data_IF_299164233414
#
_entry.id   IF_299164233414
#
_cell.length_a   1.000
_cell.length_b   1.000
_cell.length_c   1.000
_cell.angle_alpha   90.00
_cell.angle_beta   90.00
_cell.angle_gamma   90.00
#
_symmetry.space_group_name_H-M   'P 1'
#
loop_
_entity.id
_entity.type
_entity.pdbx_description
1 polymer ?
#
# COMPACT_ATOMS: atom_id res chain seq x y z
N UNK A 1 47.31 -48.31 -17.44
CA UNK A 1 48.76 -48.65 -17.86
C UNK A 1 48.68 -47.83 -18.75
N UNK A 2 49.26 -46.25 -19.16
CA UNK A 2 50.56 -45.92 -20.26
C UNK A 2 50.56 -46.84 -21.34
N UNK A 3 50.54 -46.16 -22.80
CA UNK A 3 51.02 -44.74 -23.17
C UNK A 3 51.03 -44.52 -24.47
N UNK A 4 50.60 -43.51 -25.05
CA UNK A 4 51.47 -42.77 -25.98
C UNK A 4 51.77 -43.73 -27.87
N UNK A 5 50.60 -42.96 -28.86
CA UNK A 5 51.46 -42.07 -30.09
C UNK A 5 52.22 -43.48 -30.94
N UNK A 6 51.77 -42.45 -32.11
CA UNK A 6 52.77 -42.41 -33.30
C UNK A 6 51.61 -42.19 -34.71
N UNK A 7 52.19 -40.70 -34.79
CA UNK A 7 51.55 -40.02 -36.30
C UNK A 7 53.01 -40.83 -37.28
N UNK A 8 52.43 -41.20 -38.53
CA UNK A 8 53.22 -40.72 -39.85
C UNK A 8 52.17 -40.62 -40.97
N UNK A 9 52.72 -39.38 -41.94
CA UNK A 9 52.65 -39.25 -43.27
C UNK A 9 52.74 -39.79 -44.32
N UNK A 10 51.93 -40.29 -45.88
CA UNK A 10 52.79 -39.87 -46.65
C UNK A 10 51.18 -39.83 -48.02
N UNK A 11 51.37 -38.69 -48.82
CA UNK A 11 51.16 -38.01 -50.06
C UNK A 11 50.42 -39.23 -50.54
N UNK A 12 49.95 -38.27 -51.70
CA UNK A 12 49.69 -38.34 -52.84
C UNK A 12 49.04 -39.31 -54.11
N UNK A 13 47.72 -38.56 -54.84
CA UNK A 13 47.83 -39.04 -56.31
C UNK A 13 46.74 -38.44 -56.89
N UNK A 14 46.63 -37.77 -58.07
CA UNK A 14 45.46 -36.76 -58.19
C UNK A 14 44.20 -37.97 -58.46
N UNK A 15 43.11 -37.02 -59.04
CA UNK A 15 41.76 -37.68 -59.64
C UNK A 15 40.70 -36.86 -59.70
N UNK A 16 40.46 -35.45 -60.36
CA UNK A 16 39.72 -35.04 -61.09
C UNK A 16 38.32 -35.15 -60.63
N UNK A 17 37.04 -34.06 -60.69
CA UNK A 17 35.77 -34.05 -61.10
C UNK A 17 34.75 -34.08 -60.20
N UNK A 18 33.88 -32.56 -60.36
CA UNK A 18 32.63 -32.76 -59.72
C UNK A 18 32.12 -31.98 -58.22
N UNK A 19 32.60 -30.70 -58.55
CA UNK A 19 31.80 -29.39 -57.88
C UNK A 19 30.44 -30.02 -57.43
N UNK A 20 29.91 -30.66 -56.32
CA UNK A 20 28.72 -30.81 -55.41
C UNK A 20 28.79 -30.00 -54.60
N UNK A 21 28.29 -28.74 -54.87
CA UNK A 21 27.65 -27.80 -53.82
C UNK A 21 26.86 -28.39 -52.90
N UNK A 22 27.21 -28.89 -51.39
CA UNK A 22 26.70 -29.14 -50.24
C UNK A 22 26.68 -27.92 -49.24
N UNK A 23 25.62 -27.54 -49.84
CA UNK A 23 24.56 -26.45 -48.64
C UNK A 23 25.01 -27.48 -47.30
N UNK A 24 26.07 -26.89 -46.59
CA UNK A 24 26.22 -26.89 -44.82
C UNK A 24 25.28 -25.84 -44.59
N UNK A 25 23.79 -26.92 -44.21
CA UNK A 25 22.70 -25.90 -43.21
C UNK A 25 23.43 -26.01 -41.81
N UNK A 26 24.17 -24.98 -41.59
CA UNK A 26 24.29 -24.60 -40.24
C UNK A 26 23.18 -24.39 -39.52
N UNK A 27 22.99 -25.67 -38.31
CA UNK A 27 22.01 -25.07 -37.69
C UNK A 27 22.81 -24.44 -36.58
N UNK A 28 22.46 -23.23 -36.86
CA UNK A 28 22.32 -22.35 -35.59
C UNK A 28 21.61 -22.66 -34.44
N UNK A 29 22.13 -23.19 -33.62
CA UNK A 29 20.79 -22.98 -32.30
C UNK A 29 21.15 -21.61 -32.12
N UNK A 30 20.03 -20.73 -32.50
CA UNK A 30 19.76 -19.44 -31.57
C UNK A 30 19.49 -19.82 -30.20
N UNK A 31 19.66 -20.08 -29.19
CA UNK A 31 19.20 -19.91 -27.90
C UNK A 31 18.45 -18.20 -28.21
N UNK A 32 17.12 -18.46 -28.49
CA UNK A 32 16.34 -17.55 -28.22
C UNK A 32 16.49 -17.27 -26.59
N UNK A 33 17.17 -16.45 -25.82
CA UNK A 33 17.02 -15.41 -24.54
C UNK A 33 15.63 -15.00 -25.30
N UNK A 34 14.53 -15.57 -24.86
CA UNK A 34 13.64 -14.77 -24.59
C UNK A 34 14.10 -13.87 -23.25
N UNK A 35 13.31 -12.58 -23.33
CA UNK A 35 13.73 -11.93 -22.64
C UNK A 35 12.70 -12.31 -21.42
N UNK A 36 13.19 -12.70 -20.28
CA UNK A 36 12.03 -13.51 -19.55
C UNK A 36 11.51 -11.51 -18.98
N UNK A 37 10.63 -11.30 -19.53
CA UNK A 37 9.75 -10.07 -19.20
C UNK A 37 9.39 -10.73 -17.77
N UNK A 38 10.56 -10.18 -16.84
CA UNK A 38 10.17 -9.89 -15.45
C UNK A 38 8.21 -9.12 -15.42
N UNK A 39 7.73 -9.78 -15.20
CA UNK A 39 6.62 -9.60 -15.25
C UNK A 39 6.65 -8.53 -13.90
N UNK A 40 6.67 -7.29 -14.16
CA UNK A 40 6.49 -5.87 -13.78
C UNK A 40 5.43 -5.87 -12.87
N UNK A 41 5.83 -6.41 -11.23
CA UNK A 41 4.44 -6.11 -10.10
C UNK A 41 3.65 -5.33 -10.51
N UNK A 42 2.56 -5.52 -11.50
CA UNK A 42 1.38 -4.25 -11.06
C UNK A 42 1.07 -4.59 -9.63
N UNK A 43 1.65 -3.52 -9.19
CA UNK A 43 1.11 -2.80 -7.87
C UNK A 43 -0.20 -2.66 -7.99
N UNK A 44 -1.20 -3.54 -6.91
CA UNK A 44 -2.64 -3.08 -7.79
C UNK A 44 -2.94 -1.62 -7.48
N UNK A 45 -2.17 -1.00 -6.78
CA UNK A 45 -2.74 0.52 -6.56
C UNK A 45 -2.69 0.78 -4.96
N UNK A 46 -3.51 2.01 -4.70
CA UNK A 46 -3.58 2.35 -3.64
C UNK A 46 -5.39 2.25 -3.67
N UNK A 47 -6.03 1.64 -2.38
CA UNK A 47 -7.15 1.77 -1.96
C UNK A 47 -7.77 2.75 -1.28
N UNK A 48 -8.38 4.02 -2.21
CA UNK A 48 -9.17 4.56 -1.37
C UNK A 48 -10.60 4.10 -0.75
N UNK A 49 -10.90 3.47 0.18
CA UNK A 49 -12.01 2.27 0.92
C UNK A 49 -13.55 3.79 1.46
N UNK A 50 -14.09 3.80 1.02
CA UNK A 50 -15.58 4.21 1.80
C UNK A 50 -16.08 3.63 3.14
N UNK A 51 -15.84 3.64 4.13
CA UNK A 51 -16.36 3.36 5.14
C UNK A 51 -17.87 3.00 5.33
N UNK A 52 -18.59 2.20 5.86
CA UNK A 52 -19.66 2.28 6.37
C UNK A 52 -21.00 2.71 5.33
N UNK A 53 -20.34 1.95 3.90
CA UNK A 53 -21.18 2.82 2.43
C UNK A 53 -22.49 1.49 2.47
N UNK A 54 -23.07 1.57 3.96
CA UNK A 54 -24.59 0.70 3.79
C UNK A 54 -25.76 1.23 3.06
N UNK A 55 -25.45 1.95 2.02
CA UNK A 55 -26.80 2.11 1.42
C UNK A 55 -25.98 3.36 -0.37
N UNK A 56 -27.31 2.78 -1.38
CA UNK A 56 -26.79 3.30 -2.47
C UNK A 56 -25.95 5.17 -2.34
N UNK A 57 -27.07 6.16 -0.97
CA UNK A 57 -26.35 7.34 -1.38
C UNK A 57 -25.14 7.40 -0.57
N UNK A 58 -24.75 6.58 0.24
CA UNK A 58 -23.16 6.64 0.76
C UNK A 58 -21.91 5.64 -0.32
N UNK A 59 -22.68 4.90 -0.77
CA UNK A 59 -21.93 4.54 -2.21
C UNK A 59 -21.76 5.75 -3.23
N UNK A 60 -22.45 6.08 -3.51
CA UNK A 60 -22.48 7.36 -4.03
C UNK A 60 -21.69 8.44 -3.79
N UNK A 61 -21.86 8.98 -2.90
CA UNK A 61 -21.34 9.44 -2.13
C UNK A 61 -19.71 9.28 -1.63
N UNK A 62 -19.06 8.25 -1.37
CA UNK A 62 -17.99 8.02 -1.38
C UNK A 62 -17.01 7.78 -2.56
N UNK A 63 -17.92 7.47 -4.15
CA UNK A 63 -17.66 7.31 -5.22
C UNK A 63 -16.84 9.17 -5.37
N UNK A 64 -17.83 9.81 -5.41
CA UNK A 64 -18.31 11.44 -5.79
C UNK A 64 -16.95 11.77 -4.89
N UNK A 65 -16.44 11.35 -4.01
CA UNK A 65 -15.35 12.14 -3.38
C UNK A 65 -14.11 11.12 -3.48
N UNK A 66 -14.15 10.24 -4.83
CA UNK A 66 -12.76 9.96 -5.12
C UNK A 66 -12.10 8.39 -4.76
N UNK A 67 -13.40 7.83 -3.83
CA UNK A 67 -13.51 5.99 -3.47
C UNK A 67 -13.20 5.50 -4.47
N UNK A 68 -11.95 4.54 -4.35
CA UNK A 68 -12.21 3.72 -5.66
C UNK A 68 -12.23 1.85 -5.08
N UNK A 69 -12.82 2.30 -3.41
CA UNK A 69 -13.24 0.88 -2.74
C UNK A 69 -13.95 1.43 -1.83
N UNK A 70 -14.73 0.39 -1.01
CA UNK A 70 -16.10 0.80 -0.57
C UNK A 70 -16.05 -0.51 0.56
N UNK A 71 -16.42 -0.39 1.76
CA UNK A 71 -16.80 -0.86 2.84
C UNK A 71 -18.29 -1.38 2.87
N UNK A 72 -18.38 -2.18 3.72
CA UNK A 72 -20.38 -2.70 4.02
C UNK A 72 -20.69 -3.89 4.37
N UNK A 73 -21.43 -3.50 5.56
CA UNK A 73 -21.31 -4.44 6.82
C UNK A 73 -22.32 -5.35 6.69
N UNK A 74 -21.72 -6.34 6.13
CA UNK A 74 -23.35 -7.45 5.64
C UNK A 74 -23.53 -8.20 7.07
N UNK A 75 -25.19 -8.23 7.35
CA UNK A 75 -25.71 -9.55 7.99
C UNK A 75 -26.64 -10.35 6.87
N UNK A 76 -26.65 -11.40 7.93
CA UNK A 76 -27.55 -12.81 6.96
C UNK A 76 -28.89 -12.81 7.93
N UNK A 77 -29.96 -13.27 7.22
CA UNK A 77 -31.19 -14.06 7.58
C UNK A 77 -30.73 -15.18 8.49
N UNK A 78 -32.06 -15.96 9.48
CA UNK A 78 -31.69 -16.86 10.58
C UNK A 78 -31.26 -18.45 9.77
N UNK A 79 -31.22 -18.20 8.08
CA UNK A 79 -30.98 -19.47 7.31
C UNK A 79 -29.38 -19.02 6.79
N UNK A 80 -28.80 -18.04 6.92
CA UNK A 80 -27.86 -18.05 6.91
C UNK A 80 -27.64 -16.91 5.27
N UNK A 81 -28.63 -17.02 4.75
CA UNK A 81 -28.61 -15.84 3.35
C UNK A 81 -28.05 -14.59 3.54
N UNK A 82 -27.11 -14.10 2.86
CA UNK A 82 -27.38 -12.59 3.11
C UNK A 82 -28.66 -11.44 2.82
N UNK A 83 -28.79 -10.97 3.52
CA UNK A 83 -30.19 -9.86 3.91
C UNK A 83 -30.05 -8.44 3.35
N UNK A 84 -29.32 -7.81 4.44
CA UNK A 84 -28.75 -6.62 4.39
C UNK A 84 -27.99 -6.19 4.25
N UNK A 85 -27.08 -4.97 3.74
CA UNK A 85 -26.16 -4.27 4.94
C UNK A 85 -26.26 -3.13 5.89
N UNK A 86 -25.77 -3.22 6.79
CA UNK A 86 -26.97 -2.61 7.92
C UNK A 86 -25.06 -2.60 9.46
N UNK A 87 -24.59 -1.71 9.40
CA UNK A 87 -23.95 -1.67 10.86
C UNK A 87 -24.30 -1.95 11.75
N UNK A 88 -25.44 -1.10 12.11
CA UNK A 88 -25.80 -0.82 13.80
C UNK A 88 -25.32 0.44 14.82
N UNK A 89 -25.70 0.18 15.48
CA UNK A 89 -25.38 1.38 16.59
C UNK A 89 -24.40 0.56 17.48
N UNK A 90 -23.16 1.49 17.96
CA UNK A 90 -22.85 3.22 17.59
C UNK A 90 -22.22 2.90 16.35
N UNK A 91 -21.91 4.08 15.65
CA UNK A 91 -21.40 4.79 14.64
C UNK A 91 -19.76 4.90 14.83
N UNK A 92 -19.02 5.22 14.40
CA UNK A 92 -17.79 6.08 14.15
C UNK A 92 -18.16 7.35 14.08
N UNK A 93 -17.14 7.88 15.45
CA UNK A 93 -17.53 9.43 16.19
C UNK A 93 -17.34 10.39 15.26
N UNK A 94 -16.70 10.05 13.85
CA UNK A 94 -16.48 11.27 13.27
C UNK A 94 -17.13 11.18 11.83
N UNK A 95 -17.72 10.03 12.13
CA UNK A 95 -18.40 9.84 10.50
C UNK A 95 -19.33 11.04 10.44
N UNK A 96 -20.17 11.77 11.30
CA UNK A 96 -21.25 12.53 11.47
C UNK A 96 -20.48 14.37 10.84
N UNK A 97 -19.60 14.31 11.06
CA UNK A 97 -18.85 15.47 10.74
C UNK A 97 -18.49 15.85 9.36
N UNK A 98 -18.94 16.01 8.51
CA UNK A 98 -18.76 15.71 7.10
C UNK A 98 -18.00 14.80 6.46
N UNK A 99 -18.76 13.22 7.33
CA UNK A 99 -18.03 12.27 6.71
C UNK A 99 -19.47 11.38 5.90
N UNK A 100 -19.24 9.85 6.07
CA UNK A 100 -20.28 9.07 5.26
C UNK A 100 -21.59 9.34 6.32
N UNK A 101 -21.83 9.49 7.39
CA UNK A 101 -23.00 9.75 7.96
C UNK A 101 -23.72 10.79 8.09
N UNK A 102 -23.20 12.07 7.20
CA UNK A 102 -24.09 13.39 6.92
C UNK A 102 -24.86 13.55 6.01
N UNK A 103 -24.63 11.96 4.66
CA UNK A 103 -25.88 11.27 4.15
C UNK A 103 -26.42 10.36 4.34
N UNK A 104 -26.13 9.61 5.22
CA UNK A 104 -26.95 8.63 5.82
C UNK A 104 -28.28 9.52 6.89
N UNK A 105 -27.45 10.41 7.28
CA UNK A 105 -28.74 11.00 8.46
C UNK A 105 -30.48 11.23 8.08
N UNK A 106 -30.24 11.49 7.08
CA UNK A 106 -31.75 11.04 6.64
C UNK A 106 -32.26 9.96 6.48
N UNK A 107 -31.39 8.34 6.80
CA UNK A 107 -31.53 7.12 6.67
C UNK A 107 -31.55 6.82 7.63
N UNK A 108 -31.61 7.35 8.92
CA UNK A 108 -31.57 7.13 10.00
C UNK A 108 -29.97 6.55 11.14
N UNK A 109 -29.08 6.99 10.19
CA UNK A 109 -27.68 7.43 10.35
C UNK A 109 -27.25 5.73 10.32
N UNK A 110 -26.33 5.63 11.84
CA UNK A 110 -26.11 4.20 11.76
C UNK A 110 -26.83 2.98 11.47
N UNK A 111 -27.94 3.18 11.43
CA UNK A 111 -29.05 2.37 11.68
C UNK A 111 -29.53 2.49 9.89
N UNK A 112 -28.80 3.16 8.94
CA UNK A 112 -29.02 3.04 7.47
C UNK A 112 -28.93 1.87 7.18
N UNK A 113 -29.57 1.15 6.30
CA UNK A 113 -29.18 -0.11 6.21
C UNK A 113 -30.43 -0.75 4.45
N UNK A 114 -29.81 -1.46 3.75
CA UNK A 114 -30.65 -1.86 2.28
C UNK A 114 -30.15 -2.50 2.13
N UNK A 115 -31.18 -3.83 1.48
CA UNK A 115 -30.96 -5.07 1.04
C UNK A 115 -29.45 -5.78 0.45
N UNK A 116 -29.39 -6.70 0.76
CA UNK A 116 -28.00 -6.98 -0.11
C UNK A 116 -28.06 -7.14 -1.42
N UNK A 117 -29.37 -7.13 -2.32
CA UNK A 117 -29.41 -7.29 -3.84
C UNK A 117 -29.36 -6.15 -4.63
N UNK A 118 -30.01 -4.87 -3.22
CA UNK A 118 -30.14 -4.10 -3.98
C UNK A 118 -28.84 -3.06 -4.20
N UNK A 119 -28.03 -2.96 -2.73
CA UNK A 119 -26.40 -2.31 -2.74
C UNK A 119 -25.62 -2.92 -3.78
N UNK A 120 -25.19 -4.57 -3.47
CA UNK A 120 -24.75 -4.76 -4.73
C UNK A 120 -24.76 -5.20 -5.60
N UNK A 121 -26.39 -5.04 -6.45
CA UNK A 121 -26.49 -4.75 -8.06
C UNK A 121 -26.15 -2.56 -8.25
N UNK A 122 -26.73 -1.96 -7.63
CA UNK A 122 -25.75 -0.82 -7.04
C UNK A 122 -23.89 -0.29 -7.28
N UNK A 123 -23.43 -1.29 -6.53
CA UNK A 123 -21.87 -1.59 -6.70
C UNK A 123 -21.59 -1.70 -8.07
N UNK A 124 -22.01 -2.65 -8.94
CA UNK A 124 -21.45 -3.55 -9.46
C UNK A 124 -21.92 -2.55 -11.58
N UNK A 125 -22.74 -1.77 -10.62
CA UNK A 125 -22.90 -0.29 -11.81
C UNK A 125 -22.05 0.73 -12.12
N UNK A 126 -21.02 0.82 -10.69
CA UNK A 126 -19.95 1.34 -10.29
C UNK A 126 -18.96 1.18 -10.76
N UNK A 127 -18.32 1.83 -12.48
CA UNK A 127 -17.27 1.24 -13.31
C UNK A 127 -16.07 2.03 -12.47
N UNK A 128 -16.19 3.13 -11.44
CA UNK A 128 -14.90 3.40 -10.97
C UNK A 128 -14.22 2.56 -9.64
N UNK A 129 -15.37 1.58 -9.19
CA UNK A 129 -14.88 1.09 -8.24
C UNK A 129 -13.95 -0.41 -8.14
N UNK A 130 -12.55 -0.37 -7.70
CA UNK A 130 -12.06 -1.48 -7.91
C UNK A 130 -11.71 -2.46 -7.06
N UNK A 131 -12.56 -2.33 -5.54
CA UNK A 131 -12.50 -2.91 -4.57
C UNK A 131 -13.71 -3.11 -3.90
N UNK A 132 -14.58 -4.14 -3.15
CA UNK A 132 -15.72 -4.03 -2.15
C UNK A 132 -14.55 -4.93 -0.99
N UNK A 133 -15.20 -4.13 0.17
CA UNK A 133 -14.63 -5.07 1.36
C UNK A 133 -15.97 -5.43 2.00
N UNK A 134 -16.59 -6.90 2.56
CA UNK A 134 -17.62 -7.15 2.85
C UNK A 134 -17.35 -7.28 4.38
N UNK A 135 -17.88 -6.59 5.40
CA UNK A 135 -17.14 -6.70 6.85
C UNK A 135 -18.78 -7.84 7.19
N UNK A 136 -18.02 -8.87 7.00
CA UNK A 136 -19.42 -10.08 7.34
C UNK A 136 -19.25 -10.25 8.83
N UNK A 137 -20.74 -9.80 9.72
CA UNK A 137 -21.34 -9.76 10.93
C UNK A 137 -21.66 -11.16 11.50
N UNK A 138 -21.00 -12.16 11.30
CA UNK A 138 -20.95 -13.40 11.92
C UNK A 138 -20.40 -13.55 13.36
N UNK A 139 -21.39 -14.70 14.14
CA UNK A 139 -20.39 -15.19 15.57
C UNK A 139 -20.32 -16.87 15.07
N UNK A 140 -19.63 -16.92 16.55
CA UNK A 140 -19.23 -18.26 16.63
C UNK A 140 -20.43 -19.15 16.71
N UNK A 141 -21.71 -18.71 17.28
CA UNK A 141 -22.89 -19.39 17.32
C UNK A 141 -23.62 -19.75 16.16
N UNK A 142 -23.46 -19.08 14.88
CA UNK A 142 -23.89 -18.87 13.72
C UNK A 142 -23.27 -20.18 12.96
N UNK A 143 -23.98 -20.65 11.50
CA UNK A 143 -23.60 -21.89 11.16
C UNK A 143 -22.65 -21.25 9.93
N UNK A 144 -21.57 -21.36 10.40
CA UNK A 144 -20.73 -20.54 9.67
C UNK A 144 -20.08 -20.93 8.20
N UNK A 145 -19.98 -22.42 8.10
CA UNK A 145 -20.06 -23.06 6.88
C UNK A 145 -21.16 -22.56 5.81
N UNK A 146 -22.56 -22.38 5.83
CA UNK A 146 -23.72 -22.05 5.36
C UNK A 146 -23.33 -20.71 4.91
N UNK A 147 -23.17 -20.33 6.02
CA UNK A 147 -23.18 -18.46 5.81
C UNK A 147 -21.57 -18.07 5.10
N UNK A 148 -20.97 -18.80 4.90
CA UNK A 148 -19.53 -18.30 4.17
C UNK A 148 -20.15 -19.27 2.54
N UNK A 149 -20.67 -20.28 2.66
CA UNK A 149 -20.99 -20.47 0.81
C UNK A 149 -22.34 -19.58 0.50
N UNK A 150 -22.80 -18.61 0.65
CA UNK A 150 -24.19 -18.58 0.87
C UNK A 150 -23.36 -16.98 0.66
N UNK A 151 -22.05 -16.19 1.14
CA UNK A 151 -22.06 -15.55 1.15
C UNK A 151 -21.55 -15.38 -0.74
N UNK A 152 -20.51 -16.28 -1.02
CA UNK A 152 -20.39 -16.15 -2.17
C UNK A 152 -21.03 -16.47 -3.41
N UNK A 153 -22.20 -17.26 -3.72
CA UNK A 153 -22.92 -17.51 -3.96
C UNK A 153 -24.31 -15.95 -4.40
N UNK A 154 -24.08 -15.32 -3.85
CA UNK A 154 -24.96 -14.21 -3.63
C UNK A 154 -24.03 -13.13 -4.56
N UNK A 155 -22.70 -12.85 -3.91
CA UNK A 155 -21.90 -11.71 -4.68
C UNK A 155 -21.38 -12.15 -6.14
N UNK A 156 -21.37 -13.73 -6.38
CA UNK A 156 -21.68 -14.12 -8.02
C UNK A 156 -22.88 -13.75 -8.69
N UNK A 157 -23.84 -13.74 -7.87
CA UNK A 157 -24.95 -13.94 -8.83
C UNK A 157 -25.62 -12.00 -8.85
N UNK A 158 -25.12 -11.31 -7.62
CA UNK A 158 -25.64 -9.92 -7.33
C UNK A 158 -25.08 -8.86 -7.54
N UNK A 159 -23.06 -9.06 -6.96
CA UNK A 159 -22.24 -8.16 -7.42
C UNK A 159 -21.87 -8.45 -8.79
N UNK A 160 -20.72 -10.00 -9.50
CA UNK A 160 -19.94 -9.93 -10.06
C UNK A 160 -20.64 -10.05 -11.63
N UNK A 161 -21.99 -11.17 -11.35
CA UNK A 161 -23.03 -11.32 -12.32
C UNK A 161 -24.10 -10.14 -13.68
N UNK A 162 -23.32 -8.93 -12.11
CA UNK A 162 -23.97 -7.61 -13.05
C UNK A 162 -23.02 -6.56 -13.26
N UNK A 163 -21.92 -7.09 -13.53
CA UNK A 163 -20.70 -6.50 -14.09
C UNK A 163 -19.48 -6.18 -13.33
N UNK A 164 -19.96 -6.08 -11.88
CA UNK A 164 -18.91 -5.59 -10.98
C UNK A 164 -17.20 -6.14 -11.63
N UNK A 165 -16.23 -5.29 -12.05
CA UNK A 165 -14.99 -5.75 -12.32
C UNK A 165 -13.72 -5.73 -11.10
N UNK A 166 -14.03 -5.31 -10.21
CA UNK A 166 -13.00 -5.19 -9.29
C UNK A 166 -12.95 -6.38 -8.52
N UNK A 167 -11.82 -6.16 -7.15
CA UNK A 167 -11.91 -6.90 -6.22
C UNK A 167 -13.04 -7.30 -4.86
N UNK A 168 -12.93 -8.79 -4.50
CA UNK A 168 -14.10 -8.49 -3.15
C UNK A 168 -13.04 -9.03 -2.36
N UNK A 169 -13.01 -8.18 -1.13
CA UNK A 169 -12.40 -8.99 0.20
C UNK A 169 -13.69 -9.33 0.85
N UNK A 170 -13.87 -10.84 1.42
CA UNK A 170 -14.69 -11.22 2.35
C UNK A 170 -13.68 -11.18 3.57
N UNK A 171 -14.45 -10.29 4.48
CA UNK A 171 -13.74 -10.44 6.01
C UNK A 171 -14.93 -10.56 7.04
N UNK A 172 -14.39 -10.78 8.03
CA UNK A 172 -14.74 -11.33 9.47
C UNK A 172 -13.73 -10.02 10.59
N UNK A 173 -14.30 -9.92 11.38
CA UNK A 173 -14.28 -9.36 13.00
C UNK A 173 -12.87 -10.33 13.27
N UNK A 174 -13.52 -11.44 13.65
CA UNK A 174 -12.52 -11.80 14.80
C UNK A 174 -11.75 -13.88 14.50
N UNK A 175 -10.80 -14.05 14.75
CA UNK A 175 -10.33 -15.17 14.24
C UNK A 175 -11.02 -16.49 14.51
N UNK A 176 -12.14 -16.20 15.75
CA UNK A 176 -12.62 -17.12 16.02
C UNK A 176 -13.92 -17.73 15.09
N UNK A 177 -14.14 -16.89 14.14
CA UNK A 177 -15.22 -16.89 13.16
C UNK A 177 -14.65 -17.48 11.97
N UNK A 178 -13.10 -17.86 12.03
CA UNK A 178 -12.33 -18.67 10.70
C UNK A 178 -12.94 -19.59 9.48
N UNK A 179 -13.87 -20.75 10.49
CA UNK A 179 -14.85 -21.47 9.58
C UNK A 179 -15.49 -20.70 8.41
N UNK A 180 -16.07 -19.71 8.53
CA UNK A 180 -17.28 -18.51 7.77
C UNK A 180 -16.14 -18.74 6.08
N UNK A 181 -14.98 -17.94 7.15
CA UNK A 181 -13.93 -17.84 5.68
C UNK A 181 -13.10 -19.23 4.92
N UNK A 182 -13.28 -20.45 5.41
CA UNK A 182 -12.72 -21.62 5.28
C UNK A 182 -13.78 -21.60 3.75
N UNK A 183 -15.24 -21.87 4.50
CA UNK A 183 -16.14 -22.03 3.51
C UNK A 183 -16.17 -21.51 2.32
N UNK A 184 -16.50 -20.16 2.58
CA UNK A 184 -16.13 -18.65 1.67
C UNK A 184 -15.01 -19.41 0.63
N UNK A 185 -13.71 -19.45 1.20
CA UNK A 185 -12.42 -19.67 0.46
C UNK A 185 -12.93 -21.43 -0.68
N UNK A 186 -13.36 -21.92 -0.01
CA UNK A 186 -14.16 -23.15 -0.67
C UNK A 186 -15.09 -23.38 -1.48
N UNK A 187 -16.31 -22.38 -1.28
CA UNK A 187 -17.47 -21.64 -2.42
C UNK A 187 -16.66 -20.88 -3.30
N UNK A 188 -15.43 -20.38 -2.98
CA UNK A 188 -15.07 -19.11 -3.91
C UNK A 188 -13.96 -19.66 -5.29
N UNK A 189 -13.60 -20.95 -4.62
CA UNK A 189 -12.60 -21.76 -5.71
C UNK A 189 -13.73 -22.34 -6.78
N UNK A 190 -14.85 -22.33 -6.61
CA UNK A 190 -16.03 -22.81 -7.98
C UNK A 190 -16.59 -21.86 -8.67
N UNK A 191 -16.23 -20.65 -8.34
CA UNK A 191 -17.00 -19.27 -8.79
C UNK A 191 -15.72 -19.31 -9.79
N UNK A 192 -16.50 -18.80 -11.29
CA UNK A 192 -15.70 -18.34 -12.52
C UNK A 192 -14.87 -17.20 -12.36
N UNK A 193 -15.36 -16.04 -10.70
CA UNK A 193 -14.32 -15.08 -10.50
C UNK A 193 -13.37 -15.63 -9.36
N UNK A 194 -13.17 -16.64 -8.93
CA UNK A 194 -12.09 -17.23 -8.22
C UNK A 194 -11.13 -15.90 -7.89
N UNK A 195 -10.50 -15.92 -8.72
CA UNK A 195 -9.19 -14.70 -9.00
C UNK A 195 -9.43 -13.33 -8.44
N UNK A 196 -10.66 -12.71 -8.11
CA UNK A 196 -10.86 -11.81 -7.53
C UNK A 196 -11.28 -11.62 -5.80
N UNK A 197 -11.78 -13.17 -5.31
CA UNK A 197 -12.04 -13.37 -4.39
C UNK A 197 -10.72 -13.22 -3.36
N UNK A 198 -10.86 -12.25 -2.08
CA UNK A 198 -9.57 -12.41 -1.36
C UNK A 198 -10.00 -12.10 0.39
N UNK A 199 -9.66 -12.43 1.22
CA UNK A 199 -9.52 -13.02 2.78
C UNK A 199 -8.97 -12.32 3.85
N UNK A 200 -9.54 -11.82 4.61
CA UNK A 200 -9.59 -10.96 5.64
C UNK A 200 -9.67 -11.23 7.35
N UNK A 201 -8.83 -10.75 8.04
CA UNK A 201 -9.37 -10.78 9.42
C UNK A 201 -9.00 -9.77 9.98
N UNK A 202 -9.73 -8.30 10.09
CA UNK A 202 -9.61 -7.28 10.49
C UNK A 202 -9.89 -6.34 11.69
N UNK A 203 -10.39 -7.28 12.89
CA UNK A 203 -9.81 -6.89 14.22
C UNK A 203 -8.69 -7.62 14.91
N UNK A 204 -7.60 -7.92 14.16
CA UNK A 204 -6.64 -8.78 15.06
C UNK A 204 -5.81 -7.62 15.84
N UNK A 205 -6.19 -6.50 16.18
CA UNK A 205 -5.09 -5.27 16.66
C UNK A 205 -3.36 -5.42 16.26
N UNK A 206 -2.95 -5.60 17.40
CA UNK A 206 -1.06 -5.38 16.71
C UNK A 206 -0.67 -7.15 16.27
N UNK A 207 -1.65 -8.18 17.13
CA UNK A 207 -1.54 -9.25 16.44
C UNK A 207 -1.23 -9.98 14.81
N UNK A 208 -0.40 -9.04 14.47
CA UNK A 208 -0.12 -9.05 12.77
C UNK A 208 0.17 -10.57 12.54
N UNK A 209 1.13 -11.24 13.41
CA UNK A 209 1.68 -12.73 12.91
C UNK A 209 0.50 -14.01 13.25
N UNK A 210 -0.25 -13.75 14.31
CA UNK A 210 -1.05 -14.80 14.63
C UNK A 210 -2.70 -14.63 13.59
N UNK A 211 -3.18 -13.22 12.98
CA UNK A 211 -3.94 -13.11 12.09
C UNK A 211 -2.94 -14.00 10.66
N UNK A 212 -1.95 -13.43 10.38
CA UNK A 212 -1.66 -14.06 8.90
C UNK A 212 -1.54 -15.53 8.96
N UNK A 213 -1.22 -16.13 10.24
CA UNK A 213 -1.08 -17.59 10.33
C UNK A 213 -2.88 -18.71 10.20
N UNK A 214 -3.37 -17.33 11.01
CA UNK A 214 -4.78 -17.84 9.99
C UNK A 214 -5.27 -17.29 8.91
N UNK A 215 -4.66 -16.34 8.49
CA UNK A 215 -5.22 -16.50 7.10
C UNK A 215 -4.62 -17.55 5.94
N UNK A 216 -3.22 -17.86 6.44
CA UNK A 216 -2.81 -19.09 5.31
C UNK A 216 -3.32 -20.52 6.09
N UNK A 217 -3.62 -20.76 6.94
CA UNK A 217 -4.68 -21.70 6.73
C UNK A 217 -5.60 -21.82 6.20
N UNK A 218 -6.10 -21.00 5.14
CA UNK A 218 -7.16 -21.00 4.69
C UNK A 218 -6.84 -22.19 2.93
N UNK A 219 -5.25 -21.98 2.98
CA UNK A 219 -4.95 -23.31 2.43
C UNK A 219 -5.19 -24.68 2.15
N UNK A 220 -5.59 -25.47 1.46
CA UNK A 220 -5.13 -25.42 -0.19
C UNK A 220 -6.20 -24.81 -0.66
N UNK A 221 -7.30 -24.08 -0.01
CA UNK A 221 -9.11 -23.55 -0.81
C UNK A 221 -8.67 -22.26 -1.58
N UNK A 222 -7.36 -21.53 -0.91
CA UNK A 222 -7.16 -19.84 -1.66
C UNK A 222 -5.39 -19.59 -0.84
N UNK A 223 -5.25 -19.02 -1.69
CA UNK A 223 -3.67 -18.26 -1.30
C UNK A 223 -4.11 -16.51 -1.45
N UNK A 224 -5.47 -16.24 -1.51
CA UNK A 224 -5.56 -14.71 -2.31
C UNK A 224 -6.32 -14.10 -0.46
N UNK A 225 -5.07 -13.75 0.44
CA UNK A 225 -5.11 -13.46 1.80
C UNK A 225 -4.70 -11.68 1.39
N UNK A 226 -5.34 -10.99 2.20
CA UNK A 226 -5.19 -9.57 2.50
C UNK A 226 -4.81 -9.25 4.29
N UNK A 227 -4.01 -8.84 4.48
CA UNK A 227 -4.23 -8.59 6.14
C UNK A 227 -4.81 -6.82 6.10
N UNK A 228 -5.64 -7.00 7.14
CA UNK A 228 -5.81 -5.82 7.67
C UNK A 228 -6.32 -5.74 9.15
N UNK A 229 -5.82 -4.29 9.63
CA UNK A 229 -6.18 -4.15 10.74
C UNK A 229 -6.70 -3.14 11.10
N UNK A 230 -7.18 -1.98 12.10
CA UNK A 230 -7.78 -1.23 12.93
C UNK A 230 -8.53 -1.08 13.71
N UNK A 231 -8.91 0.08 14.38
CA UNK A 231 -10.08 0.52 15.35
C UNK A 231 -10.52 1.76 14.98
N UNK A 232 -12.02 1.67 15.16
CA UNK A 232 -13.28 2.69 15.23
C UNK A 232 -12.22 3.80 15.53
N UNK A 233 -12.57 4.98 14.20
CA UNK A 233 -12.56 6.54 14.59
C UNK A 233 -12.36 6.94 15.85
N UNK A 234 -13.42 6.49 17.04
CA UNK A 234 -13.65 6.39 17.89
C UNK A 234 -12.47 6.62 19.04
N UNK A 235 -11.68 5.64 18.90
CA UNK A 235 -10.49 4.68 20.15
C UNK A 235 -9.41 5.51 19.52
N UNK A 236 -8.50 5.94 21.30
CA UNK A 236 -7.23 5.64 20.60
C UNK A 236 -6.14 4.35 20.38
N UNK A 237 -5.81 3.97 19.52
CA UNK A 237 -5.45 3.46 18.63
C UNK A 237 -4.21 3.78 18.14
N UNK A 238 -2.73 2.84 17.82
CA UNK A 238 -1.70 3.13 16.86
C UNK A 238 -1.56 1.70 16.27
N UNK A 239 -1.49 1.61 15.33
CA UNK A 239 -1.40 0.20 14.82
C UNK A 239 -0.39 0.50 13.38
N UNK A 240 0.65 1.40 13.87
CA UNK A 240 1.98 1.81 12.73
C UNK A 240 3.26 0.48 12.70
N UNK A 241 3.38 0.20 13.96
CA UNK A 241 4.11 -0.98 13.81
C UNK A 241 3.64 -2.20 12.92
N UNK A 242 2.14 -2.58 13.41
CA UNK A 242 1.44 -3.92 12.92
C UNK A 242 1.14 -3.65 11.60
N UNK A 243 0.84 -2.30 10.51
CA UNK A 243 0.77 -2.13 9.53
C UNK A 243 2.30 -2.14 8.49
N UNK A 244 3.15 -2.06 9.52
CA UNK A 244 4.79 -1.81 8.83
C UNK A 244 5.23 -3.58 8.65
N UNK A 245 4.50 -4.74 10.02
CA UNK A 245 4.70 -5.65 9.65
C UNK A 245 3.81 -6.46 8.36
N UNK A 246 2.51 -6.11 8.55
CA UNK A 246 1.93 -6.33 7.24
C UNK A 246 2.38 -6.07 5.81
N UNK A 247 3.07 -4.98 5.70
CA UNK A 247 3.97 -4.57 4.10
C UNK A 247 5.04 -5.71 3.99
N UNK A 248 5.84 -5.59 5.22
CA UNK A 248 7.29 -6.92 4.85
C UNK A 248 6.45 -8.21 4.81
N UNK A 249 5.50 -8.62 5.55
CA UNK A 249 4.58 -10.06 4.96
C UNK A 249 3.90 -9.70 3.62
N UNK A 250 3.83 -8.83 3.26
CA UNK A 250 3.32 -8.32 1.96
C UNK A 250 4.78 -8.58 0.61
N UNK A 251 5.69 -7.66 0.88
CA UNK A 251 6.93 -7.71 0.41
C UNK A 251 7.84 -9.12 0.17
N UNK A 252 7.51 -9.91 1.09
CA UNK A 252 7.76 -11.11 0.83
C UNK A 252 6.63 -12.51 0.50
N UNK A 253 5.70 -11.51 -0.29
CA UNK A 253 4.61 -12.85 -0.81
C UNK A 253 3.66 -13.15 0.29
N UNK A 254 3.41 -13.18 1.45
CA UNK A 254 2.98 -13.94 2.16
C UNK A 254 1.71 -13.49 2.35
N UNK A 255 0.99 -11.81 1.87
CA UNK A 255 -0.07 -11.42 1.73
C UNK A 255 0.02 -10.52 0.53
N UNK A 256 -1.16 -10.60 0.12
CA UNK A 256 -1.52 -9.81 -1.17
C UNK A 256 -1.75 -8.22 -1.01
N UNK A 257 -2.05 -7.99 0.06
CA UNK A 257 -1.94 -6.44 0.53
C UNK A 257 -2.31 -6.20 1.78
N UNK A 258 -2.15 -5.14 2.10
CA UNK A 258 -2.26 -4.35 3.66
C UNK A 258 -3.09 -3.07 3.83
N UNK A 259 -4.09 -3.17 4.62
CA UNK A 259 -5.28 -1.94 4.37
C UNK A 259 -5.50 -1.91 6.32
N UNK A 260 -5.58 -0.59 6.43
CA UNK A 260 -6.31 0.02 7.44
C UNK A 260 -7.75 0.84 7.64
N UNK A 261 -7.89 0.61 9.04
CA UNK A 261 -9.30 1.19 9.10
C UNK A 261 -9.47 1.83 10.42
N UNK A 262 -10.26 2.35 11.00
CA UNK A 262 -10.69 3.49 10.37
C UNK A 262 -9.90 4.61 10.13
N UNK A 263 -9.35 5.54 9.42
CA UNK A 263 -8.22 6.63 9.61
C UNK A 263 -9.06 8.01 8.71
N UNK A 264 -9.93 8.69 9.46
CA UNK A 264 -9.90 10.31 9.36
C UNK A 264 -8.94 11.46 9.22
N UNK A 265 -7.97 11.48 10.02
CA UNK A 265 -6.93 12.46 10.03
C UNK A 265 -6.20 12.50 9.28
N UNK A 266 -5.78 13.69 8.08
CA UNK A 266 -5.30 13.79 7.09
C UNK A 266 -3.45 13.47 7.65
N UNK A 267 -2.93 13.72 8.67
CA UNK A 267 -1.79 13.34 9.53
C UNK A 267 -1.74 11.61 10.02
N UNK A 268 -2.41 11.02 10.04
CA UNK A 268 -2.65 10.06 10.16
C UNK A 268 -2.32 8.80 9.15
N UNK A 269 -3.30 9.69 7.93
CA UNK A 269 -3.55 8.85 7.12
C UNK A 269 -2.25 9.46 5.94
N UNK A 270 -0.99 10.36 6.48
CA UNK A 270 0.14 10.12 5.72
C UNK A 270 1.01 9.24 6.06
N UNK A 271 0.65 8.97 8.02
CA UNK A 271 1.52 7.95 8.73
C UNK A 271 1.45 6.79 8.16
N UNK A 272 0.03 6.44 7.99
CA UNK A 272 -0.13 5.24 7.68
C UNK A 272 0.45 4.88 6.07
N UNK A 273 0.20 5.62 5.24
CA UNK A 273 0.98 5.55 3.79
C UNK A 273 2.02 5.20 4.13
N UNK A 274 3.12 5.88 4.82
CA UNK A 274 4.64 5.77 4.70
C UNK A 274 4.52 4.56 6.29
N UNK A 275 4.02 3.90 6.64
CA UNK A 275 3.99 2.64 7.46
C UNK A 275 3.66 1.60 6.34
N UNK A 276 3.41 1.94 5.05
CA UNK A 276 2.97 0.87 4.31
C UNK A 276 1.84 0.23 4.10
N UNK A 277 0.56 1.17 4.52
CA UNK A 277 -0.77 0.63 3.59
C UNK A 277 -0.45 0.66 2.55
N UNK A 278 -1.49 -0.01 2.16
CA UNK A 278 -2.13 0.05 -0.08
C UNK A 278 -3.17 0.38 0.60
N UNK A 279 -4.35 0.52 1.08
CA UNK A 279 -5.28 0.72 1.65
C UNK A 279 -5.80 1.52 2.81
N UNK A 280 -6.66 2.66 2.76
CA UNK A 280 -6.72 3.59 3.98
C UNK A 280 -8.78 3.48 3.70
N UNK A 281 -9.44 2.69 5.20
CA UNK A 281 -10.51 3.01 5.02
C UNK A 281 -10.99 4.22 6.04
N UNK A 282 -11.89 4.87 5.03
CA UNK A 282 -12.39 6.51 5.88
C UNK A 282 -13.35 6.53 5.56
N UNK A 283 -14.29 7.47 6.68
CA UNK A 283 -15.34 8.34 6.68
C UNK A 283 -15.03 9.72 5.87
N UNK A 284 -14.30 10.12 5.32
CA UNK A 284 -13.73 11.29 4.22
C UNK A 284 -13.06 10.38 2.73
N UNK A 285 -13.33 10.33 2.19
CA UNK A 285 -12.60 9.49 1.19
C UNK A 285 -12.41 10.57 0.25
N UNK A 286 -12.82 11.72 0.11
CA UNK A 286 -12.32 13.40 -0.35
C UNK A 286 -10.52 13.63 0.14
N UNK A 287 -11.11 13.85 1.75
CA UNK A 287 -9.52 13.97 1.97
C UNK A 287 -8.25 13.10 1.84
N UNK A 288 -8.82 11.48 2.00
CA UNK A 288 -7.55 11.23 1.11
C UNK A 288 -7.33 10.90 -0.17
N UNK A 289 -8.29 11.06 -1.53
CA UNK A 289 -8.50 11.63 -2.66
C UNK A 289 -7.36 12.87 -2.61
N UNK A 290 -7.63 13.95 -1.85
CA UNK A 290 -6.34 14.59 -1.83
C UNK A 290 -4.91 14.66 -1.83
N UNK A 291 -4.82 13.79 -0.74
CA UNK A 291 -3.27 12.83 0.00
C UNK A 291 -2.96 12.27 -1.24
N UNK A 292 -3.47 11.42 -1.76
CA UNK A 292 -2.93 10.89 -2.79
C UNK A 292 -3.04 11.46 -3.77
N UNK A 293 -3.50 12.18 -4.97
CA UNK A 293 -3.06 12.98 -5.54
C UNK A 293 -1.83 14.04 -5.47
N UNK A 294 -2.01 14.32 -4.41
CA UNK A 294 -0.42 15.25 -4.08
C UNK A 294 0.53 14.33 -3.75
N UNK A 295 0.79 13.36 -3.27
CA UNK A 295 1.54 12.22 -3.19
C UNK A 295 2.01 11.61 -4.28
N UNK A 296 1.24 11.84 -5.20
CA UNK A 296 1.32 11.32 -6.87
C UNK A 296 1.13 9.69 -6.69
N UNK A 297 0.07 9.36 -5.99
CA UNK A 297 -0.07 8.03 -5.55
C UNK A 297 -1.26 7.40 -6.62
N UNK A 298 -0.57 6.53 -7.26
CA UNK A 298 -1.65 5.64 -8.36
C UNK A 298 -3.18 4.77 -7.21
N UNK A 299 -3.85 5.55 -7.13
CA UNK A 299 -5.40 4.37 -7.34
C UNK A 299 -5.09 2.94 -8.09
N UNK A 300 -5.57 1.67 -7.26
CA UNK A 300 -6.28 0.57 -7.96
C UNK A 300 -7.15 0.96 -8.91
N UNK A 301 -7.06 0.29 -9.79
CA UNK A 301 -8.05 0.27 -11.31
C UNK A 301 -8.76 -0.92 -11.16
N UNK A 302 -9.71 -0.28 -11.62
CA UNK A 302 -10.94 -1.43 -12.08
C UNK A 302 -10.52 -2.04 -13.01
N UNK A 303 -10.80 -3.70 -12.21
CA UNK A 303 -10.03 -5.09 -13.22
C UNK A 303 -8.60 -4.88 -12.58
N UNK A 304 -7.88 -4.59 -12.21
CA UNK A 304 -6.35 -4.86 -11.29
C UNK A 304 -6.64 -5.89 -10.35
N UNK A 305 -5.55 -7.05 -10.58
CA UNK A 305 -5.90 -7.88 -9.45
C UNK A 305 -4.98 -7.64 -8.02
N UNK A 306 -5.11 -7.97 -7.00
CA UNK A 306 -4.57 -8.05 -5.70
C UNK A 306 -3.52 -9.04 -5.84
N UNK A 307 -2.02 -9.18 -5.66
CA UNK A 307 -1.35 -10.19 -5.81
C UNK A 307 -1.71 -11.32 -5.03
N UNK A 308 -1.69 -12.11 -5.84
CA UNK A 308 -2.22 -13.92 -4.77
C UNK A 308 -0.73 -14.34 -4.00
N UNK A 309 -0.50 -14.48 -2.72
CA UNK A 309 0.25 -15.24 -2.26
C UNK A 309 0.69 -15.58 -2.94
N UNK A 310 2.39 -15.82 -2.65
CA UNK A 310 3.50 -16.40 -3.20
C UNK A 310 4.52 -17.36 -2.03
N UNK A 311 3.76 -16.96 -1.00
CA UNK A 311 5.17 -17.95 0.63
C UNK A 311 3.75 -17.47 1.77
N UNK A 312 4.17 -18.99 2.06
CA UNK A 312 3.70 -18.80 3.77
C UNK A 312 4.57 -18.44 5.04
N UNK A 313 6.11 -18.35 4.57
CA UNK A 313 7.14 -18.03 5.72
C UNK A 313 7.25 -16.22 5.95
N UNK A 314 6.13 -16.55 7.27
CA UNK A 314 5.52 -15.04 7.73
C UNK A 314 7.17 -14.49 8.47
N UNK A 315 6.76 -13.29 8.18
CA UNK A 315 7.95 -12.00 8.82
C UNK A 315 6.91 -12.11 9.94
N UNK A 316 8.16 -12.61 10.90
CA UNK A 316 7.39 -12.72 12.49
C UNK A 316 7.82 -11.14 13.45
N UNK A 317 8.85 -9.78 13.37
CA UNK A 317 9.07 -8.78 13.36
C UNK A 317 10.04 -8.22 12.67
N UNK A 318 10.23 -6.70 12.80
CA UNK A 318 10.63 -6.15 11.80
C UNK A 318 11.70 -5.02 12.80
N UNK A 319 13.07 -5.36 12.40
CA UNK A 319 13.44 -4.32 13.49
C UNK A 319 13.69 -2.90 13.62
N UNK A 320 13.31 -2.30 14.64
CA UNK A 320 13.11 -1.22 15.07
C UNK A 320 14.63 0.02 14.65
N UNK A 321 14.55 0.79 13.97
CA UNK A 321 15.62 2.27 13.88
C UNK A 321 15.30 2.95 15.36
N UNK A 322 16.16 3.90 15.28
CA UNK A 322 16.26 4.52 16.71
C UNK A 322 17.33 6.01 15.92
N UNK A 323 16.72 7.16 16.93
CA UNK A 323 16.99 8.56 16.81
C UNK A 323 17.92 9.27 17.61
N UNK A 324 18.78 9.84 17.97
CA UNK A 324 19.35 10.52 18.88
C UNK A 324 19.21 12.14 18.83
N UNK A 325 18.76 12.93 19.85
CA UNK A 325 18.63 14.31 19.83
C UNK A 325 19.82 15.18 19.50
N UNK A 326 19.85 15.86 19.32
CA UNK A 326 21.07 17.25 18.67
C UNK A 326 20.59 18.47 18.64
N UNK A 327 21.34 19.77 18.94
CA UNK A 327 21.00 20.55 19.03
C UNK A 327 20.42 20.98 17.38
N UNK A 328 18.92 21.38 17.37
CA UNK A 328 18.22 21.51 15.85
C UNK A 328 17.64 20.55 15.60
N UNK A 329 17.15 19.35 16.14
CA UNK A 329 16.62 18.16 15.66
C UNK A 329 17.28 17.00 16.10
N UNK A 330 16.97 15.64 15.22
CA UNK A 330 17.38 14.45 15.27
C UNK A 330 18.16 13.97 14.49
N UNK A 331 19.38 12.76 14.37
CA UNK A 331 19.90 12.13 13.84
C UNK A 331 19.28 10.60 13.81
N UNK A 332 19.70 10.01 13.25
CA UNK A 332 19.41 8.47 13.15
C UNK A 332 20.78 7.91 14.27
N UNK A 333 20.08 6.83 15.32
CA UNK A 333 21.23 6.22 16.19
C UNK A 333 21.19 5.35 15.74
N UNK A 334 20.45 4.98 15.54
CA UNK A 334 20.48 2.85 14.53
C UNK A 334 19.52 3.00 13.18
N UNK A 335 20.34 2.58 12.43
CA UNK A 335 19.35 2.39 11.00
C UNK A 335 18.41 1.54 10.83
N UNK A 336 17.38 1.46 9.94
CA UNK A 336 15.91 1.02 9.28
C UNK A 336 17.02 -0.56 8.59
N UNK A 337 16.08 -1.63 9.16
CA UNK A 337 16.59 -2.92 8.05
C UNK A 337 16.36 -2.40 6.64
N UNK A 338 17.22 -3.01 5.87
CA UNK A 338 16.81 -3.27 4.51
C UNK A 338 15.96 -3.04 3.81
N UNK A 339 15.39 -2.34 2.65
CA UNK A 339 14.26 -2.02 2.46
C UNK A 339 12.93 -1.02 3.29
N UNK A 340 13.86 -0.39 4.19
CA UNK A 340 12.92 0.65 5.09
C UNK A 340 13.75 2.20 5.31
N UNK A 341 13.18 2.31 5.96
CA UNK A 341 13.74 4.14 6.72
C UNK A 341 13.33 4.51 7.77
N UNK A 342 14.25 5.44 8.23
CA UNK A 342 14.12 5.41 9.71
C UNK A 342 13.32 7.00 9.84
N UNK A 343 11.74 7.27 10.11
CA UNK A 343 11.03 8.45 10.67
C UNK A 343 11.40 8.75 12.07
N UNK A 344 12.67 9.67 11.87
CA UNK A 344 12.88 10.33 13.00
C UNK A 344 11.91 11.24 13.52
N UNK A 345 11.64 11.72 15.19
CA UNK A 345 10.70 12.61 15.61
C UNK A 345 11.23 12.90 17.22
N UNK A 346 11.09 14.00 17.03
CA UNK A 346 10.75 14.80 18.26
C UNK A 346 10.02 14.66 19.58
N UNK A 347 10.55 13.86 20.50
CA UNK A 347 9.71 13.14 21.41
C UNK A 347 9.16 14.02 22.61
N UNK A 348 9.83 15.27 22.57
CA UNK A 348 9.68 16.98 24.15
C UNK A 348 11.13 16.04 24.68
N UNK A 349 11.12 16.98 25.52
CA UNK A 349 12.25 17.16 26.43
C UNK A 349 13.71 16.98 25.90
N UNK A 350 13.91 17.15 24.80
CA UNK A 350 15.35 16.99 24.23
C UNK A 350 15.18 15.85 23.58
N UNK A 351 14.52 14.67 23.87
CA UNK A 351 14.80 13.99 22.78
C UNK A 351 14.00 13.64 21.65
N UNK A 352 14.74 12.72 21.03
CA UNK A 352 14.11 11.80 19.82
C UNK A 352 13.87 10.43 19.61
N UNK A 353 13.18 10.06 19.20
CA UNK A 353 13.44 8.39 18.53
C UNK A 353 12.78 7.99 17.19
N UNK A 354 13.45 6.88 16.76
CA UNK A 354 13.13 6.14 15.58
C UNK A 354 11.83 5.93 15.12
N UNK A 355 11.09 5.31 14.13
CA UNK A 355 10.31 4.65 13.63
C UNK A 355 10.45 4.16 12.50
N UNK A 356 10.81 2.68 12.27
CA UNK A 356 10.33 1.96 11.06
C UNK A 356 9.29 1.78 10.30
N UNK A 357 10.04 2.79 8.65
CA UNK A 357 8.64 2.77 8.21
C UNK A 357 9.10 2.85 6.46
N UNK A 358 8.29 2.47 5.52
CA UNK A 358 8.68 2.43 4.17
C UNK A 358 9.59 3.46 3.44
N UNK A 359 10.27 2.89 2.64
CA UNK A 359 11.37 4.28 2.13
C UNK A 359 10.53 5.16 1.54
N UNK A 360 10.53 6.53 1.24
CA UNK A 360 10.10 7.21 0.23
C UNK A 360 10.65 7.17 -1.11
N UNK A 361 11.95 6.20 -1.66
CA UNK A 361 12.43 5.91 -2.52
C UNK A 361 12.75 4.17 -2.63
N UNK A 362 11.94 3.19 -2.63
CA UNK A 362 12.61 2.27 -2.75
C UNK A 362 14.33 1.96 -3.51
N UNK A 363 14.34 2.26 -4.73
CA UNK A 363 15.45 2.36 -5.46
C UNK A 363 16.69 2.73 -4.80
N UNK A 364 16.13 3.75 -3.90
CA UNK A 364 17.63 4.39 -3.17
C UNK A 364 18.36 3.99 -2.40
N UNK A 365 19.79 3.63 -2.83
CA UNK A 365 21.06 3.09 -2.47
C UNK A 365 20.23 3.01 -0.42
N UNK A 366 19.98 4.30 0.38
CA UNK A 366 19.92 4.43 1.22
C UNK A 366 19.16 3.71 1.86
N UNK A 367 18.24 2.77 1.28
CA UNK A 367 17.20 2.38 1.48
C UNK A 367 17.40 0.80 1.48
N UNK A 368 17.96 0.91 -0.04
CA UNK A 368 18.59 -0.73 -0.11
C UNK A 368 19.11 -1.13 0.97
N UNK A 369 20.53 -0.30 1.88
CA UNK A 369 21.52 -0.52 2.64
C UNK A 369 21.30 0.89 3.49
N UNK A 370 20.49 1.05 4.44
CA UNK A 370 19.93 2.19 4.71
C UNK A 370 21.39 2.38 6.43
N UNK A 371 21.82 3.69 6.66
CA UNK A 371 23.05 3.70 7.12
C UNK A 371 22.54 5.20 8.36
N UNK A 372 23.34 5.56 8.96
CA UNK A 372 22.99 6.75 9.66
C UNK A 372 23.09 8.06 9.28
N UNK A 373 23.43 8.24 7.37
CA UNK A 373 23.47 9.50 7.09
C UNK A 373 22.24 10.10 7.00
N UNK A 374 22.37 11.57 6.69
CA UNK A 374 21.60 12.12 6.25
C UNK A 374 20.41 11.69 5.24
N UNK A 375 21.00 11.35 4.63
CA UNK A 375 20.22 10.60 3.00
C UNK A 375 19.15 9.58 3.90
N UNK A 376 19.75 8.79 4.47
CA UNK A 376 18.82 7.55 5.43
C UNK A 376 17.61 8.11 6.07
N UNK A 377 18.00 9.34 6.82
CA UNK A 377 16.88 9.62 7.40
C UNK A 377 16.33 10.39 6.34
N UNK A 378 16.52 11.01 5.32
CA UNK A 378 15.48 11.88 4.68
C UNK A 378 14.50 11.02 3.93
N UNK A 379 15.05 9.66 4.20
CA UNK A 379 14.04 8.52 2.93
C UNK A 379 13.24 8.41 4.34
N UNK A 380 12.60 8.42 5.56
CA UNK A 380 12.07 8.19 6.33
C UNK A 380 11.12 8.92 6.42
N UNK A 381 11.57 10.43 5.66
CA UNK A 381 10.73 11.89 6.40
C UNK A 381 10.36 12.14 7.46
N UNK A 382 11.58 12.19 8.29
CA UNK A 382 11.08 12.65 9.43
C UNK A 382 11.91 13.82 9.71
N UNK A 383 12.61 14.18 11.39
CA UNK A 383 13.11 15.44 11.30
C UNK A 383 14.77 14.88 11.50
N UNK A 384 15.56 15.24 10.44
CA UNK A 384 16.50 15.42 10.10
C UNK A 384 17.65 16.17 10.51
N UNK A 385 16.80 17.56 11.26
CA UNK A 385 17.55 18.72 11.60
C UNK A 385 19.02 18.15 12.49
N UNK A 386 19.00 17.41 13.40
CA UNK A 386 20.45 17.20 14.16
C UNK A 386 21.59 17.29 13.41
N UNK A 387 21.71 16.58 12.39
CA UNK A 387 22.83 16.95 11.07
C UNK A 387 23.76 17.71 11.33
N UNK A 388 24.74 17.61 11.74
CA UNK A 388 26.07 19.04 11.56
C UNK A 388 26.51 19.23 10.49
N UNK A 389 26.24 20.63 9.73
CA UNK A 389 26.66 21.26 8.42
C UNK A 389 25.80 21.05 7.83
N UNK A 390 24.36 20.16 7.84
CA UNK A 390 23.42 19.78 6.69
C UNK A 390 22.83 20.56 6.96
N UNK A 391 22.50 22.27 6.35
CA UNK A 391 20.97 23.33 6.79
C UNK A 391 21.37 23.83 5.34
N UNK A 392 20.19 24.54 4.88
CA UNK A 392 19.77 25.28 4.17
C UNK A 392 19.28 26.43 4.64
N UNK A 393 18.97 28.00 4.02
CA UNK A 393 18.73 29.03 4.30
C UNK A 393 17.86 29.85 3.52
N UNK A 394 16.85 30.90 3.65
CA UNK A 394 16.53 31.39 2.63
C UNK A 394 16.28 33.15 3.43
N UNK A 395 16.34 33.76 2.07
CA UNK A 395 16.23 35.06 2.28
C UNK A 395 14.99 35.90 2.00
N UNK A 396 14.44 36.88 2.36
CA UNK A 396 13.20 37.29 1.89
C UNK A 396 13.46 38.24 0.74
N UNK A 397 12.97 38.37 -0.18
CA UNK A 397 12.47 39.26 -1.30
C UNK A 397 11.10 39.82 -1.81
N UNK A 398 11.01 40.68 -2.49
CA UNK A 398 9.66 41.14 -2.66
C UNK A 398 8.92 40.24 -3.38
N UNK A 399 7.73 39.28 -2.53
CA UNK A 399 6.96 38.27 -3.33
C UNK A 399 7.17 36.94 -2.89
N UNK A 400 8.22 36.74 -1.88
CA UNK A 400 8.25 35.83 -1.14
C UNK A 400 9.89 35.43 -0.42
N UNK A 401 10.62 34.28 -0.30
CA UNK A 401 11.28 33.62 -0.19
C UNK A 401 12.50 33.46 -1.46
N UNK A 402 13.92 33.79 -1.16
CA UNK A 402 14.72 33.14 -2.40
C UNK A 402 15.64 32.23 -1.28
N UNK A 403 16.47 31.16 -2.07
CA UNK A 403 18.01 30.58 -1.40
C UNK A 403 18.68 31.27 -1.25
N UNK A 404 19.17 31.31 0.23
CA UNK A 404 20.80 32.06 0.26
C UNK A 404 21.56 31.13 1.15
N UNK A 405 21.20 30.12 1.29
CA UNK A 405 21.91 28.82 1.73
C UNK A 405 21.82 27.68 0.68
N UNK A 406 22.16 26.96 -0.58
CA UNK A 406 21.51 25.97 -0.85
C UNK A 406 21.39 24.72 -0.09
N UNK A 407 20.59 23.80 -0.49
CA UNK A 407 20.98 22.27 0.72
C UNK A 407 21.95 21.45 0.15
N UNK A 408 22.07 20.22 1.11
CA UNK A 408 23.40 19.22 0.93
C UNK A 408 22.71 18.39 -0.64
N UNK A 409 23.79 17.63 -1.23
CA UNK A 409 23.07 17.01 -2.14
C UNK A 409 22.06 15.43 -1.47
N UNK A 410 21.06 15.73 -2.52
CA UNK A 410 19.73 14.75 -2.26
C UNK A 410 18.75 15.26 -1.68
N UNK A 411 19.22 16.28 -0.93
CA UNK A 411 18.23 17.22 0.38
C UNK A 411 17.70 18.23 -0.51
N UNK A 412 16.65 18.85 -0.11
CA UNK A 412 16.01 20.12 -0.74
C UNK A 412 15.70 21.51 0.18
N UNK A 413 15.89 22.41 -0.16
CA UNK A 413 15.54 23.89 1.27
C UNK A 413 14.34 24.26 0.99
N UNK A 414 13.31 23.40 2.08
CA UNK A 414 12.26 24.32 1.93
C UNK A 414 11.96 25.70 3.19
N UNK A 415 11.87 26.32 2.00
CA UNK A 415 11.96 28.00 2.15
C UNK A 415 10.28 28.25 2.70
N UNK A 416 10.78 28.93 3.77
CA UNK A 416 9.05 29.29 4.59
C UNK A 416 9.19 31.24 5.04
N UNK A 417 8.19 31.65 4.86
CA UNK A 417 8.09 33.58 5.11
C UNK A 417 7.37 33.14 6.99
N UNK A 418 8.34 33.72 7.53
CA UNK A 418 7.89 33.87 8.75
C UNK A 418 7.54 35.02 9.33
N UNK A 419 7.06 36.04 8.35
CA UNK A 419 6.66 37.37 8.81
C UNK A 419 7.47 38.43 9.21
N UNK A 420 6.94 39.93 9.34
CA UNK A 420 8.31 40.44 9.46
C UNK A 420 9.30 40.71 8.17
N UNK A 421 8.80 40.85 6.74
CA UNK A 421 9.88 40.45 6.03
C UNK A 421 10.85 39.05 6.04
N UNK A 422 10.92 38.50 6.47
CA UNK A 422 11.72 37.71 7.21
C UNK A 422 11.77 36.39 6.22
N UNK A 423 12.32 35.16 5.80
CA UNK A 423 12.19 33.85 5.29
C UNK A 423 13.47 33.17 6.63
N UNK A 424 12.86 31.99 6.55
CA UNK A 424 14.10 30.65 6.75
C UNK A 424 13.92 29.46 6.04
N UNK A 425 15.48 28.85 6.19
CA UNK A 425 14.87 27.32 5.27
C UNK A 425 15.33 26.49 6.36
N UNK A 426 14.79 25.09 6.04
CA UNK A 426 14.91 23.77 6.46
C UNK A 426 15.18 23.06 5.10
N UNK A 427 15.75 22.01 5.96
CA UNK A 427 16.20 20.68 5.08
C UNK A 427 14.83 20.21 4.89
N UNK A 428 14.73 19.19 3.66
CA UNK A 428 13.44 18.92 3.64
C UNK A 428 13.69 17.67 2.30
N UNK A 429 13.57 16.92 2.04
CA UNK A 429 13.04 15.61 1.10
C UNK A 429 12.99 16.28 0.05
N UNK A 430 13.67 15.79 -1.44
CA UNK A 430 13.09 16.79 -2.82
C UNK A 430 12.14 15.97 -2.65
N UNK A 431 11.52 17.15 -4.07
CA UNK A 431 10.41 16.67 -4.39
C UNK A 431 10.55 15.78 -5.49
N UNK A 432 11.98 15.82 -6.40
CA UNK A 432 12.00 14.78 -7.49
C UNK A 432 13.51 13.97 -7.32
N UNK A 433 14.17 13.11 -6.56
CA UNK A 433 15.09 12.51 -6.26
C UNK A 433 16.24 11.98 -7.48
N UNK A 434 15.41 12.11 -8.56
CA UNK A 434 16.27 12.13 -9.72
C UNK A 434 15.92 13.77 -10.25
N UNK A 435 15.70 14.35 -9.57
CA UNK A 435 15.98 15.88 -10.42
C UNK A 435 17.60 16.32 -10.52
N UNK A 436 18.27 17.33 -11.55
CA UNK A 436 19.25 17.58 -11.12
C UNK A 436 20.11 18.48 -9.77
N UNK A 437 18.51 19.17 -9.64
CA UNK A 437 18.69 20.03 -8.60
C UNK A 437 18.38 19.36 -7.06
N UNK A 438 18.43 18.53 -6.98
CA UNK A 438 18.21 17.48 -6.29
C UNK A 438 19.53 16.90 -5.89
N UNK A 439 20.16 16.42 -6.62
CA UNK A 439 20.99 16.06 -6.59
C UNK A 439 22.74 16.71 -6.73
N UNK A 440 22.34 17.93 -7.07
CA UNK A 440 23.25 19.00 -6.93
C UNK A 440 23.02 20.09 -6.55
N UNK A 441 21.90 20.16 -5.29
CA UNK A 441 21.10 21.60 -4.59
C UNK A 441 21.82 22.83 -5.41
N UNK A 442 21.36 23.73 -5.71
CA UNK A 442 21.94 25.22 -5.53
C UNK A 442 20.85 25.79 -5.17
N UNK A 443 21.42 27.73 -5.45
CA UNK A 443 20.83 29.02 -5.19
C UNK A 443 19.01 29.31 -5.94
N UNK A 444 19.13 28.39 -7.34
CA UNK A 444 18.01 28.56 -8.39
C UNK A 444 16.34 28.42 -7.77
N UNK A 445 16.06 29.00 -8.41
CA UNK A 445 14.43 28.65 -8.60
C UNK A 445 13.83 27.40 -8.67
N UNK A 446 14.52 26.49 -9.16
CA UNK A 446 14.05 25.43 -9.35
C UNK A 446 14.71 24.31 -8.15
N UNK A 447 15.98 24.64 -7.52
CA UNK A 447 16.26 24.28 -6.51
C UNK A 447 15.36 24.61 -5.41
N UNK A 448 14.87 25.72 -4.89
CA UNK A 448 13.76 25.65 -4.35
C UNK A 448 12.24 25.17 -4.00
N UNK A 449 11.64 24.73 -5.47
CA UNK A 449 10.68 24.44 -5.82
C UNK A 449 10.79 22.78 -5.45
N UNK A 450 11.93 21.79 -5.08
CA UNK A 450 12.20 21.06 -5.23
C UNK A 450 11.77 20.59 -3.22
N UNK A 451 12.30 21.60 -2.31
CA UNK A 451 11.80 21.76 -1.37
C UNK A 451 9.97 22.09 -1.05
N UNK A 452 9.37 22.05 -1.74
CA UNK A 452 7.90 22.72 -1.75
C UNK A 452 7.83 23.86 -0.79
N UNK A 453 8.79 24.52 -0.99
CA UNK A 453 8.31 25.76 0.23
C UNK A 453 7.97 26.90 -0.54
N UNK A 454 8.02 28.18 0.32
CA UNK A 454 7.89 29.31 -0.96
C UNK A 454 9.07 30.23 -1.52
N UNK A 455 8.99 30.03 -2.70
CA UNK A 455 9.80 30.33 -3.71
C UNK A 455 9.20 31.81 -4.46
N UNK A 456 8.41 32.49 -4.18
CA UNK A 456 8.05 33.93 -4.61
C UNK A 456 8.52 34.86 -4.57
N UNK A 457 9.88 35.01 -3.75
CA UNK A 457 10.89 35.72 -4.36
C UNK A 457 11.99 36.40 -5.63
N UNK A 458 11.83 34.92 -6.29
CA UNK A 458 12.88 34.36 -7.28
C UNK A 458 12.09 34.71 -8.74
#
# INVERSE_FOLDING_TARGET
MTTNLELNNRKLVDGNTRLFSLSFTLFAVILSFLPIQSSANTEAGFFNIGHMTNTTNAVNYAVKNGANGVEVDLRFDKNGVPDRFRHGAPCDCSCGVLGVCTVLSNEGGCLAGESAKRLLNHIASKQQLALVVIDSKVSKSDNLNTYGTNVVKTLDAELFDKGFTGNVIVGVAKPDTLGYLQAAALQAQKSSYAARYYFSIDQGGDDTVGIIEKLISLEPATSNRVYGTGISACAAGQYYEAITLGNANQRQGVVGSVYIWTIDKAGSMKKYIRSGALGIMTNHPGRLDDILKKQKIKKAAPGSLIPSSTSTDIVRGIKQCDCDYHPGGCTISKPAPAGYACDCSYKGAWTCGGSTVTCLDDQSPFCKEPDKSIDSCVQGGGDCQGYKNVTCDCDYHKGGCTISKAAVPNTACKCSYKGFWTCGGKIDKCKDFSSPYCLSPDKSKQSCLQGQGDCGGY
#
